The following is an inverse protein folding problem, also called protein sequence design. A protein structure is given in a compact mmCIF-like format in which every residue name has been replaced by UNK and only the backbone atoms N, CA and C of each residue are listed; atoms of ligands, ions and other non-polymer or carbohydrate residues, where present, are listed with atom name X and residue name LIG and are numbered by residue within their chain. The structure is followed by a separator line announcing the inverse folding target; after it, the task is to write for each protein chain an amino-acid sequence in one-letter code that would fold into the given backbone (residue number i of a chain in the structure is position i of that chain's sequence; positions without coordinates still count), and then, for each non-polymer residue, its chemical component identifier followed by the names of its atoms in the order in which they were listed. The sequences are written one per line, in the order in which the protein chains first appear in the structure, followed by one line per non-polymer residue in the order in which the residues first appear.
data_IF_214438307971
#
_entry.id   IF_214438307971
#
_cell.length_a   1.000
_cell.length_b   1.000
_cell.length_c   1.000
_cell.angle_alpha   90.00
_cell.angle_beta   90.00
_cell.angle_gamma   90.00
#
_symmetry.space_group_name_H-M   'P 1'
#
loop_
_entity.id
_entity.type
_entity.pdbx_description
1 polymer ?
#
# COMPACT_ATOMS: atom_id res chain seq x y z
N UNK A 1 -0.59 -21.28 2.18
CA UNK A 1 -1.59 -21.50 1.13
C UNK A 1 -0.77 -21.12 0.28
N UNK A 2 -0.54 -21.97 -0.88
CA UNK A 2 0.47 -21.36 -2.02
C UNK A 2 -0.29 -20.80 -3.12
N UNK A 3 0.37 -20.07 -3.70
CA UNK A 3 -0.57 -19.29 -4.93
C UNK A 3 0.68 -18.73 -6.07
N UNK A 4 0.48 -17.91 -6.67
CA UNK A 4 1.11 -17.53 -8.21
C UNK A 4 1.82 -17.01 -7.15
N UNK A 5 1.46 -15.50 -6.73
CA UNK A 5 2.60 -15.15 -5.53
C UNK A 5 3.11 -15.21 -4.75
N UNK A 6 3.10 -16.12 -3.48
CA UNK A 6 3.62 -16.95 -3.18
C UNK A 6 5.05 -17.92 -3.60
N UNK A 7 4.93 -18.42 -4.89
CA UNK A 7 5.70 -19.02 -5.49
C UNK A 7 6.56 -17.56 -6.38
N UNK A 8 6.22 -16.63 -6.60
CA UNK A 8 6.98 -15.49 -7.70
C UNK A 8 7.78 -15.08 -6.23
N UNK A 9 7.66 -14.77 -5.35
CA UNK A 9 8.16 -13.82 -4.04
C UNK A 9 8.83 -14.46 -3.14
N UNK A 10 8.57 -15.77 -3.27
CA UNK A 10 9.50 -16.93 -2.42
C UNK A 10 9.01 -16.47 -0.99
N UNK A 11 7.47 -16.28 -0.98
CA UNK A 11 6.95 -15.69 0.77
C UNK A 11 5.75 -17.11 0.78
N UNK A 12 5.31 -17.46 2.40
CA UNK A 12 4.86 -18.62 2.65
C UNK A 12 3.37 -18.19 2.83
N UNK A 13 2.87 -16.77 2.67
CA UNK A 13 1.29 -16.18 3.02
C UNK A 13 1.39 -15.53 1.99
N UNK A 14 0.16 -15.34 1.36
CA UNK A 14 -0.08 -14.55 0.13
C UNK A 14 -0.75 -13.27 0.70
N UNK A 15 0.63 -12.54 1.63
CA UNK A 15 0.03 -11.37 2.54
C UNK A 15 1.03 -10.30 1.94
N UNK A 16 1.05 -8.99 1.33
CA UNK A 16 2.10 -7.64 1.29
C UNK A 16 1.29 -7.02 1.69
N UNK A 17 2.42 -6.24 2.59
CA UNK A 17 2.11 -4.52 3.05
C UNK A 17 3.18 -4.17 1.95
N UNK A 18 1.67 -3.21 1.50
CA UNK A 18 2.34 -1.78 0.31
C UNK A 18 2.80 -0.65 1.08
N UNK A 19 3.58 0.05 0.22
CA UNK A 19 4.45 0.74 0.58
C UNK A 19 3.41 2.34 1.08
N UNK A 20 4.05 2.62 2.48
CA UNK A 20 3.21 3.89 2.83
C UNK A 20 4.08 4.76 3.48
N UNK A 21 3.66 5.97 3.01
CA UNK A 21 4.72 6.83 3.47
C UNK A 21 4.74 7.13 4.95
N UNK A 22 6.22 7.39 5.14
CA UNK A 22 6.22 7.82 7.02
C UNK A 22 5.64 6.29 7.39
N UNK A 23 5.55 5.35 7.16
CA UNK A 23 5.15 4.12 7.83
C UNK A 23 6.15 2.90 7.50
N UNK A 24 6.26 2.57 6.00
CA UNK A 24 7.08 1.65 5.72
C UNK A 24 8.73 1.75 5.89
N UNK A 25 8.77 1.27 7.24
CA UNK A 25 10.30 1.41 7.63
C UNK A 25 10.70 0.01 8.17
N UNK A 26 12.20 -0.19 8.33
CA UNK A 26 12.66 -1.71 8.36
C UNK A 26 11.54 -2.76 9.74
N UNK A 27 11.58 -1.78 10.64
CA UNK A 27 10.70 -2.37 11.63
C UNK A 27 9.50 -3.17 10.80
N UNK A 28 8.42 -2.35 10.38
CA UNK A 28 7.73 -3.18 10.20
C UNK A 28 7.50 -3.85 8.60
N UNK A 29 8.40 -3.62 7.91
CA UNK A 29 9.01 -4.36 6.84
C UNK A 29 9.71 -5.80 7.68
N UNK A 30 10.61 -5.99 7.87
CA UNK A 30 10.70 -7.42 8.60
C UNK A 30 10.35 -7.70 9.52
N UNK A 31 9.38 -7.61 10.26
CA UNK A 31 7.89 -7.96 11.08
C UNK A 31 7.13 -8.74 10.06
N UNK A 32 6.36 -7.97 8.96
CA UNK A 32 5.82 -8.93 7.94
C UNK A 32 6.52 -9.82 7.53
N UNK A 33 8.13 -9.73 7.00
CA UNK A 33 8.60 -10.75 6.51
C UNK A 33 8.65 -11.68 7.33
N UNK A 34 9.17 -11.42 8.35
CA UNK A 34 9.32 -12.78 9.38
C UNK A 34 8.37 -13.19 10.12
N UNK A 35 6.89 -13.11 9.57
CA UNK A 35 5.56 -13.35 9.67
C UNK A 35 5.02 -14.09 8.39
N UNK A 36 5.91 -14.32 7.73
CA UNK A 36 5.52 -15.20 6.37
C UNK A 36 5.28 -14.65 4.98
N UNK A 37 4.68 -12.97 5.25
CA UNK A 37 4.02 -12.09 4.28
C UNK A 37 5.37 -11.73 3.32
N UNK A 38 5.47 -10.34 2.60
CA UNK A 38 6.20 -9.38 1.94
C UNK A 38 6.48 -8.11 2.73
N UNK A 39 7.29 -7.82 3.11
CA UNK A 39 6.93 -6.45 3.86
C UNK A 39 7.52 -5.48 3.24
N UNK A 40 7.45 -3.96 3.42
CA UNK A 40 7.64 -3.28 2.35
C UNK A 40 8.03 -1.75 2.95
N UNK A 41 9.59 -1.62 2.67
CA UNK A 41 10.45 -0.28 3.04
C UNK A 41 10.00 0.63 1.82
N UNK A 42 9.35 1.74 2.23
CA UNK A 42 9.11 2.84 1.48
C UNK A 42 10.15 4.19 0.91
N UNK A 43 10.96 3.85 0.05
CA UNK A 43 11.92 4.44 -0.53
C UNK A 43 11.71 6.01 -0.88
N UNK A 44 10.78 6.28 -0.88
CA UNK A 44 10.88 8.01 -0.78
C UNK A 44 10.74 8.46 0.40
N UNK A 45 10.50 8.07 1.65
CA UNK A 45 10.61 8.30 2.94
C UNK A 45 12.15 8.64 3.85
N UNK A 46 12.85 8.13 2.65
CA UNK A 46 14.02 7.60 2.96
C UNK A 46 14.71 9.26 2.76
N UNK A 47 14.55 9.94 1.25
CA UNK A 47 14.94 10.94 0.86
C UNK A 47 15.88 11.00 -0.12
N UNK A 48 16.95 10.10 0.31
CA UNK A 48 18.14 9.82 -0.67
C UNK A 48 18.85 8.38 -0.59
N UNK A 49 19.18 8.33 -1.50
CA UNK A 49 19.62 6.85 -1.81
C UNK A 49 20.56 6.32 -0.96
N UNK A 50 21.27 7.20 0.05
CA UNK A 50 22.56 6.71 1.44
C UNK A 50 21.46 6.58 2.24
N UNK A 51 20.06 7.27 2.68
CA UNK A 51 19.73 6.94 3.65
C UNK A 51 19.05 5.76 3.13
N UNK A 52 18.66 5.38 2.29
CA UNK A 52 17.39 4.47 1.91
C UNK A 52 18.55 2.74 1.78
N UNK A 53 19.90 3.26 1.64
CA UNK A 53 20.84 2.15 1.24
C UNK A 53 20.73 1.69 3.25
N UNK A 54 20.93 2.29 4.23
CA UNK A 54 21.24 1.93 5.81
C UNK A 54 19.93 1.62 6.17
N UNK A 55 18.74 2.00 5.11
CA UNK A 55 17.30 1.47 5.74
C UNK A 55 17.17 0.18 5.08
N UNK A 56 17.47 -0.18 3.78
CA UNK A 56 17.90 -1.56 3.57
C UNK A 56 18.75 -2.14 4.58
N UNK A 57 19.93 -1.89 4.67
CA UNK A 57 20.94 -2.30 5.63
C UNK A 57 20.65 -2.94 7.05
N UNK A 58 19.78 -2.14 7.51
CA UNK A 58 19.01 -2.09 9.05
C UNK A 58 17.77 -3.23 8.65
N UNK A 59 17.32 -3.77 8.06
CA UNK A 59 15.84 -4.22 7.58
C UNK A 59 16.70 -5.79 7.49
N UNK A 60 17.75 -5.69 6.20
CA UNK A 60 18.62 -7.27 6.49
C UNK A 60 19.10 -7.50 7.90
N UNK A 61 19.26 -6.56 8.59
CA UNK A 61 20.12 -7.19 10.00
C UNK A 61 18.70 -7.65 10.54
N UNK A 62 17.30 -7.65 10.65
CA UNK A 62 15.76 -7.78 11.24
C UNK A 62 15.76 -8.83 10.92
N UNK A 63 16.07 -9.54 9.11
CA UNK A 63 15.46 -10.40 8.59
C UNK A 63 16.31 -11.31 8.15
N UNK A 64 16.06 -12.38 7.54
CA UNK A 64 16.41 -13.36 6.46
C UNK A 64 15.73 -13.12 5.37
N UNK A 65 14.37 -13.06 5.92
CA UNK A 65 13.52 -13.30 4.36
C UNK A 65 13.38 -12.31 3.49
N UNK A 66 12.28 -12.75 2.04
CA UNK A 66 12.48 -11.83 1.41
C UNK A 66 11.20 -9.98 1.65
N UNK A 67 11.96 -8.92 1.18
CA UNK A 67 11.12 -7.86 1.46
C UNK A 67 11.65 -7.18 0.30
N UNK A 68 10.31 -6.19 0.36
CA UNK A 68 10.61 -5.32 -0.95
C UNK A 68 10.93 -3.82 -0.89
N UNK A 69 11.49 -2.71 -2.03
CA UNK A 69 11.51 -1.55 -1.67
C UNK A 69 10.72 -1.12 -2.15
N UNK A 70 9.47 -0.06 -2.18
CA UNK A 70 8.49 0.75 -2.79
C UNK A 70 9.54 1.82 -3.31
N UNK A 71 8.94 2.34 -4.54
CA UNK A 71 9.01 2.91 -5.61
C UNK A 71 7.82 3.77 -6.05
N UNK A 72 7.45 5.52 -5.74
CA UNK A 72 6.03 6.01 -6.17
C UNK A 72 6.69 6.80 -6.96
N UNK A 73 6.68 6.94 -8.49
CA UNK A 73 6.30 7.65 -9.21
C UNK A 73 5.64 9.14 -9.22
N UNK A 74 5.99 9.73 -8.92
CA UNK A 74 4.66 10.96 -8.49
C UNK A 74 5.59 12.33 -9.16
N UNK A 75 4.48 13.10 -9.61
CA UNK A 75 4.88 14.90 -10.22
C UNK A 75 5.36 15.53 -8.94
N UNK A 76 6.57 16.46 -8.45
CA UNK A 76 7.21 16.53 -7.54
C UNK A 76 7.70 18.00 -7.82
N UNK A 77 7.79 18.78 -7.15
CA UNK A 77 8.34 20.54 -7.93
C UNK A 77 9.81 20.20 -7.02
N UNK A 78 10.53 19.07 -6.50
CA UNK A 78 11.85 18.33 -6.52
C UNK A 78 11.79 16.89 -6.88
N UNK A 79 11.98 16.55 -7.66
CA UNK A 79 12.43 15.41 -8.64
C UNK A 79 13.42 14.71 -7.33
N UNK A 80 12.81 13.10 -6.88
CA UNK A 80 13.21 12.53 -6.15
C UNK A 80 14.54 11.80 -6.77
N UNK A 81 15.85 11.44 -7.22
CA UNK A 81 16.86 10.98 -7.69
C UNK A 81 16.85 9.41 -7.84
N UNK A 82 15.51 9.20 -8.38
CA UNK A 82 15.39 7.77 -9.11
C UNK A 82 16.57 6.82 -9.63
N UNK A 83 16.84 7.29 -10.23
CA UNK A 83 18.42 6.93 -10.99
C UNK A 83 19.21 6.00 -9.68
N UNK A 84 19.78 6.91 -8.82
CA UNK A 84 19.97 6.50 -7.12
C UNK A 84 19.56 5.92 -6.39
N UNK A 85 18.43 5.86 -6.37
CA UNK A 85 17.53 4.79 -5.51
C UNK A 85 17.47 3.29 -6.03
N UNK A 86 16.77 3.29 -7.63
CA UNK A 86 17.09 1.92 -8.21
C UNK A 86 18.69 1.30 -7.98
N UNK A 87 20.24 2.29 -8.35
CA UNK A 87 20.75 1.72 -7.97
C UNK A 87 21.36 1.17 -6.72
N UNK A 88 21.21 2.00 -5.28
CA UNK A 88 20.81 1.41 -4.51
C UNK A 88 20.68 0.04 -3.88
N UNK A 89 19.23 -0.19 -4.24
CA UNK A 89 18.33 -1.64 -4.46
C UNK A 89 18.60 -2.79 -5.11
N UNK A 90 19.31 -2.29 -6.32
CA UNK A 90 20.13 -3.17 -6.92
C UNK A 90 21.57 -4.03 -6.57
N UNK A 91 22.28 -2.81 -5.75
CA UNK A 91 23.57 -2.95 -5.31
C UNK A 91 23.37 -3.90 -3.87
N UNK A 92 22.04 -3.65 -3.12
CA UNK A 92 21.65 -4.13 -1.85
C UNK A 92 20.90 -5.72 -2.15
N UNK A 93 20.74 -5.78 -3.48
CA UNK A 93 20.73 -6.80 -3.70
C UNK A 93 18.80 -7.80 -2.91
N UNK A 94 18.36 -6.23 -3.25
CA UNK A 94 16.89 -6.67 -2.58
C UNK A 94 16.00 -7.24 -3.91
N UNK A 95 15.27 -8.42 -3.27
CA UNK A 95 14.69 -9.30 -4.21
C UNK A 95 13.21 -8.72 -4.96
N UNK A 96 12.22 -7.73 -4.66
CA UNK A 96 11.33 -7.12 -5.18
C UNK A 96 10.97 -5.81 -5.07
N UNK A 97 10.51 -4.82 -5.91
CA UNK A 97 10.56 -3.56 -5.97
C UNK A 97 9.22 -3.59 -6.19
N UNK A 98 8.14 -2.85 -5.49
CA UNK A 98 6.49 -2.28 -5.56
C UNK A 98 7.00 -1.37 -6.05
N UNK A 99 6.21 -0.94 -7.58
CA UNK A 99 6.46 0.48 -8.07
C UNK A 99 4.66 0.68 -8.04
N UNK A 100 4.33 2.64 -7.75
CA UNK A 100 3.77 2.72 -8.18
C UNK A 100 3.27 4.35 -8.55
N UNK A 101 1.99 4.79 -9.32
CA UNK A 101 2.07 5.98 -9.74
C UNK A 101 2.10 5.90 -11.17
N UNK A 102 3.07 6.98 -11.97
CA UNK A 102 3.48 6.85 -13.22
C UNK A 102 3.91 5.83 -13.46
N UNK A 103 3.86 5.22 -14.68
CA UNK A 103 4.46 4.11 -15.79
C UNK A 103 6.27 4.22 -15.23
N UNK A 104 6.52 2.68 -14.65
CA UNK A 104 7.79 2.32 -14.21
C UNK A 104 9.10 1.88 -15.19
N UNK A 105 8.31 1.83 -16.46
CA UNK A 105 8.79 1.40 -17.98
C UNK A 105 10.40 1.93 -18.01
N UNK A 106 10.95 3.19 -17.75
CA UNK A 106 12.28 3.67 -17.36
C UNK A 106 12.89 2.55 -16.72
N UNK A 107 12.47 2.12 -15.62
CA UNK A 107 13.58 1.26 -14.58
C UNK A 107 13.73 0.08 -14.83
N UNK A 108 12.63 -0.76 -15.27
CA UNK A 108 12.32 -2.17 -15.44
C UNK A 108 13.55 -2.69 -16.15
N UNK A 109 13.77 -2.30 -17.20
CA UNK A 109 15.29 -2.83 -17.71
C UNK A 109 16.72 -3.40 -16.79
N UNK A 110 16.61 -1.95 -15.94
CA UNK A 110 17.51 -2.53 -15.11
C UNK A 110 17.48 -3.20 -13.43
N UNK A 111 16.24 -3.18 -12.99
CA UNK A 111 15.63 -3.68 -12.38
C UNK A 111 15.03 -5.38 -12.91
N UNK A 112 15.04 -5.67 -13.54
CA UNK A 112 15.13 -6.37 -14.67
C UNK A 112 16.28 -7.91 -14.87
N UNK A 113 17.46 -6.81 -15.21
CA UNK A 113 18.72 -6.94 -15.82
C UNK A 113 19.52 -7.76 -14.66
N UNK A 114 18.91 -7.12 -12.93
CA UNK A 114 19.35 -7.65 -11.64
C UNK A 114 18.59 -8.84 -11.02
N UNK A 115 17.78 -9.24 -11.70
CA UNK A 115 16.97 -10.21 -11.32
C UNK A 115 15.75 -9.77 -10.59
N UNK A 116 15.84 -9.00 -10.48
CA UNK A 116 14.34 -8.15 -9.05
C UNK A 116 13.42 -8.57 -9.79
N UNK A 117 12.26 -8.66 -9.04
CA UNK A 117 10.60 -8.55 -8.99
C UNK A 117 10.36 -7.54 -8.97
N UNK A 118 9.49 -7.27 -10.22
CA UNK A 118 8.31 -6.24 -9.77
C UNK A 118 7.01 -6.19 -9.99
N UNK A 119 6.45 -5.66 -9.06
CA UNK A 119 5.09 -5.67 -8.65
C UNK A 119 4.87 -4.13 -8.90
N UNK A 120 3.22 -3.75 -9.71
CA UNK A 120 2.76 -2.36 -10.17
C UNK A 120 1.68 -2.07 -9.47
N UNK A 121 1.63 -1.11 -8.72
CA UNK A 121 0.29 -0.61 -7.97
C UNK A 121 -0.74 0.20 -9.31
N UNK A 122 -1.81 -0.73 -9.00
CA UNK A 122 -2.71 -0.01 -10.13
C UNK A 122 -4.43 0.01 -9.93
N UNK A 123 -4.84 0.97 -10.29
CA UNK A 123 -6.50 1.37 -10.02
C UNK A 123 -7.02 0.87 -10.87
N UNK A 124 -7.06 0.44 -11.84
CA UNK A 124 -7.86 0.26 -13.58
C UNK A 124 -7.26 -1.15 -13.84
N UNK A 125 -8.39 -1.86 -14.57
CA UNK A 125 -7.50 -2.70 -15.65
C UNK A 125 -7.18 -2.39 -16.46
N UNK A 126 -6.99 -0.91 -17.33
CA UNK A 126 -6.40 -0.81 -18.84
C UNK A 126 -5.22 -0.42 -17.77
N UNK A 127 -4.99 0.30 -16.49
CA UNK A 127 -2.93 0.40 -16.05
C UNK A 127 -2.69 -1.26 -15.71
N UNK A 128 -3.32 -2.20 -15.23
CA UNK A 128 -2.71 -3.06 -14.93
C UNK A 128 -2.44 -4.10 -16.40
N UNK A 129 -3.05 -3.98 -17.26
CA UNK A 129 -2.93 -4.39 -18.83
C UNK A 129 -2.04 -3.53 -19.08
N UNK A 130 -1.41 -2.23 -18.86
CA UNK A 130 -0.54 -1.41 -19.59
C UNK A 130 1.11 -1.81 -18.70
N UNK A 131 0.93 -2.48 -17.31
CA UNK A 131 2.22 -2.66 -16.51
C UNK A 131 2.41 -3.73 -17.09
N UNK A 132 1.14 -5.29 -16.99
CA UNK A 132 1.61 -6.31 -18.05
C UNK A 132 2.72 -5.91 -19.40
N UNK A 133 2.42 -5.78 -20.00
CA UNK A 133 2.63 -4.97 -21.42
C UNK A 133 4.06 -4.21 -21.31
N UNK A 134 4.29 -4.01 -20.14
CA UNK A 134 6.33 -3.12 -19.70
C UNK A 134 6.65 -3.85 -19.12
N UNK A 135 6.30 -5.21 -18.81
CA UNK A 135 7.13 -6.44 -18.17
C UNK A 135 7.36 -6.32 -16.84
N UNK A 136 6.43 -5.97 -16.24
CA UNK A 136 6.02 -6.05 -14.37
C UNK A 136 5.70 -7.35 -14.50
N UNK A 137 6.13 -8.27 -13.25
CA UNK A 137 6.30 -9.94 -13.08
C UNK A 137 4.68 -9.68 -12.01
N UNK A 138 3.68 -8.99 -11.39
CA UNK A 138 2.96 -8.74 -10.83
C UNK A 138 1.98 -7.60 -10.79
N UNK A 139 0.79 -7.60 -10.25
CA UNK A 139 0.51 -6.32 -10.68
C UNK A 139 -0.47 -5.97 -8.72
N UNK A 140 -0.36 -4.78 -8.17
CA UNK A 140 -1.56 -4.73 -6.96
C UNK A 140 -2.63 -4.05 -7.37
N UNK A 141 -3.46 -4.60 -7.63
CA UNK A 141 -5.18 -3.32 -7.77
C UNK A 141 -5.60 -3.14 -6.88
N UNK A 142 -5.83 -1.78 -6.67
CA UNK A 142 -6.37 -1.07 -5.67
C UNK A 142 -7.83 -0.71 -5.90
N UNK A 143 -8.98 -1.12 -5.73
CA UNK A 143 -10.35 -0.88 -5.63
C UNK A 143 -10.23 0.44 -4.77
N UNK A 144 -11.37 1.38 -5.32
CA UNK A 144 -12.10 2.09 -4.78
C UNK A 144 -11.88 2.37 -3.04
N UNK A 145 -11.96 1.46 -2.45
CA UNK A 145 -11.81 1.26 -0.63
C UNK A 145 -10.33 1.65 -0.30
N UNK A 146 -9.50 1.76 -1.19
CA UNK A 146 -8.38 1.86 -0.59
C UNK A 146 -7.34 3.30 -0.06
N UNK A 147 -6.95 3.55 0.99
CA UNK A 147 -6.39 4.52 1.42
C UNK A 147 -5.57 5.24 0.31
N UNK A 148 -5.08 6.50 0.05
CA UNK A 148 -4.31 7.29 -0.82
C UNK A 148 -4.73 7.55 -1.91
N UNK A 149 -4.41 7.09 -3.25
CA UNK A 149 -5.00 7.48 -4.54
C UNK A 149 -5.61 6.05 -5.36
N UNK A 150 -7.32 6.43 -4.76
CA UNK A 150 -7.87 5.07 -5.37
C UNK A 150 -8.01 5.25 -7.15
N UNK A 151 -7.66 6.04 -7.49
CA UNK A 151 -7.88 6.47 -9.24
C UNK A 151 -9.09 7.50 -9.19
N UNK A 152 -9.51 7.55 -10.01
CA UNK A 152 -10.92 8.67 -10.62
C UNK A 152 -11.84 7.78 -11.08
N UNK A 153 -11.75 6.26 -10.83
CA UNK A 153 -13.03 5.72 -11.82
C UNK A 153 -14.20 5.18 -10.63
N UNK A 154 -13.84 5.47 -9.66
CA UNK A 154 -14.40 4.77 -8.10
C UNK A 154 -14.69 3.50 -8.59
N UNK A 155 -14.21 2.73 -8.83
CA UNK A 155 -14.78 1.35 -9.32
C UNK A 155 -14.15 0.47 -8.08
N UNK A 156 -15.14 -0.40 -7.19
CA UNK A 156 -15.26 -1.37 -5.69
C UNK A 156 -14.59 -2.50 -6.47
N UNK A 157 -13.31 -3.06 -5.40
CA UNK A 157 -12.61 -4.41 -6.02
C UNK A 157 -13.51 -5.77 -6.30
N UNK A 158 -14.91 -5.25 -5.76
CA UNK A 158 -16.17 -6.40 -6.06
C UNK A 158 -16.24 -6.70 -7.39
N UNK A 159 -15.99 -5.90 -8.05
CA UNK A 159 -15.83 -5.33 -9.71
C UNK A 159 -14.80 -5.83 -10.21
N UNK A 160 -13.48 -4.55 -9.90
CA UNK A 160 -12.48 -4.56 -10.29
C UNK A 160 -11.94 -5.64 -10.26
N UNK A 161 -12.00 -6.80 -9.38
CA UNK A 161 -10.83 -7.74 -9.19
C UNK A 161 -10.88 -8.61 -10.44
N UNK A 162 -12.58 -9.45 -10.17
CA UNK A 162 -13.10 -10.05 -11.54
C UNK A 162 -12.72 -9.56 -12.76
N UNK A 163 -12.92 -8.24 -13.16
CA UNK A 163 -12.34 -7.66 -14.38
C UNK A 163 -11.20 -7.79 -14.83
N UNK A 164 -10.21 -8.00 -13.31
CA UNK A 164 -8.71 -7.86 -13.82
C UNK A 164 -8.68 -9.20 -14.22
N UNK A 165 -8.84 -10.18 -13.34
CA UNK A 165 -8.85 -11.67 -13.41
C UNK A 165 -9.13 -12.17 -14.94
N UNK A 166 -10.34 -11.67 -15.59
CA UNK A 166 -10.14 -11.84 -17.12
C UNK A 166 -9.68 -11.47 -18.05
N UNK A 167 -8.69 -10.40 -17.71
CA UNK A 167 -8.10 -9.97 -19.12
C UNK A 167 -6.44 -10.06 -18.11
N UNK A 168 -6.02 -10.18 -16.81
CA UNK A 168 -4.37 -10.43 -17.09
C UNK A 168 -4.10 -11.47 -17.19
N UNK A 169 -2.93 -12.04 -17.64
CA UNK A 169 -2.26 -13.06 -17.59
C UNK A 169 -0.94 -13.36 -16.53
N UNK A 170 -0.66 -12.25 -15.70
CA UNK A 170 0.09 -11.90 -14.83
C UNK A 170 -0.50 -12.52 -13.68
N UNK A 171 0.10 -12.93 -12.33
CA UNK A 171 -0.86 -12.94 -11.06
C UNK A 171 -0.64 -11.02 -10.71
N UNK A 172 -2.17 -11.09 -9.76
CA UNK A 172 -2.48 -9.76 -9.27
C UNK A 172 -2.72 -10.44 -7.52
N UNK A 173 -2.71 -9.04 -7.07
CA UNK A 173 -3.49 -8.89 -5.27
C UNK A 173 -3.91 -8.29 -5.50
N UNK A 174 -4.85 -8.08 -4.60
CA UNK A 174 -5.97 -7.47 -4.32
C UNK A 174 -5.96 -6.62 -3.04
N UNK A 175 -6.01 -5.16 -3.47
CA UNK A 175 -5.49 -3.76 -2.36
C UNK A 175 -7.07 -3.14 -2.24
N UNK A 176 -6.78 -2.30 -1.04
CA UNK A 176 -8.17 -1.93 -1.07
C UNK A 176 -9.15 -2.33 -0.43
N UNK A 177 -9.58 -2.11 1.24
CA UNK A 177 -10.75 -3.07 2.03
C UNK A 177 -10.35 -4.16 2.19
N UNK A 178 -9.06 -4.79 2.46
CA UNK A 178 -8.03 -5.72 2.43
C UNK A 178 -7.82 -5.50 4.18
N UNK A 179 -8.07 -6.37 4.78
CA UNK A 179 -7.67 -6.42 6.17
C UNK A 179 -7.95 -7.65 7.38
N UNK A 180 -8.74 -8.74 6.66
CA UNK A 180 -8.76 -10.22 7.25
C UNK A 180 -8.81 -11.28 6.79
N UNK A 181 -9.13 -12.33 7.17
CA UNK A 181 -9.52 -13.45 6.45
C UNK A 181 -10.46 -13.75 5.41
N UNK A 182 -11.47 -12.54 5.82
CA UNK A 182 -12.90 -12.79 5.06
C UNK A 182 -12.40 -12.18 3.82
N UNK A 183 -11.39 -10.95 3.67
CA UNK A 183 -11.16 -10.32 2.68
C UNK A 183 -10.18 -11.19 1.60
N UNK A 184 -9.23 -11.54 2.52
CA UNK A 184 -8.15 -12.83 1.93
C UNK A 184 -9.10 -13.80 0.91
N UNK A 185 -9.86 -14.03 1.58
CA UNK A 185 -10.57 -15.51 1.00
C UNK A 185 -11.73 -15.06 -0.03
N UNK A 186 -11.97 -13.59 -0.22
CA UNK A 186 -13.13 -13.08 -0.85
C UNK A 186 -12.20 -12.41 -2.02
N UNK A 187 -11.15 -12.02 -1.95
CA UNK A 187 -10.29 -11.59 -2.93
C UNK A 187 -9.40 -12.86 -3.78
N UNK A 188 -9.55 -13.72 -3.24
CA UNK A 188 -8.79 -15.11 -4.17
C UNK A 188 -10.08 -15.35 -5.05
N UNK A 189 -11.65 -15.54 -4.17
CA UNK A 189 -12.84 -16.54 -5.18
C UNK A 189 -12.79 -15.28 -6.61
N UNK A 190 -12.64 -14.14 -6.10
CA UNK A 190 -12.56 -13.10 -7.42
C UNK A 190 -11.36 -13.28 -8.59
N UNK A 191 -10.45 -13.92 -8.22
CA UNK A 191 -9.35 -14.18 -8.83
C UNK A 191 -7.96 -13.54 -8.29
N UNK A 192 -7.96 -13.12 -7.62
CA UNK A 192 -6.76 -12.19 -7.08
C UNK A 192 -5.84 -13.57 -6.46
N UNK A 193 -4.51 -13.62 -6.27
CA UNK A 193 -3.51 -14.47 -5.87
C UNK A 193 -3.20 -13.74 -4.40
N UNK A 194 -3.82 -12.92 -3.85
CA UNK A 194 -3.53 -12.76 -2.29
C UNK A 194 -3.83 -10.99 -2.40
N UNK A 195 -3.46 -10.59 -1.18
CA UNK A 195 -3.86 -9.49 -0.42
C UNK A 195 -2.62 -8.41 -0.04
N UNK A 196 -3.00 -7.26 -0.60
CA UNK A 196 -2.15 -6.02 0.03
C UNK A 196 -2.58 -5.13 0.83
N UNK A 197 -2.31 -4.61 1.53
CA UNK A 197 -2.88 -4.18 2.84
C UNK A 197 -1.85 -3.10 3.44
N UNK A 198 -2.67 -2.22 3.29
CA UNK A 198 -1.71 -0.58 3.96
C UNK A 198 -2.93 -0.09 5.66
N UNK A 199 -3.31 0.39 5.92
CA UNK A 199 -4.35 0.47 6.92
C UNK A 199 -4.37 -0.44 7.89
N UNK A 200 -4.62 -1.53 7.97
CA UNK A 200 -4.75 -2.64 8.21
C UNK A 200 -2.98 -2.76 9.40
N UNK A 201 -2.12 -2.72 8.82
CA UNK A 201 -0.98 -2.83 8.87
C UNK A 201 -0.19 -1.56 10.17
N UNK A 202 -1.02 -0.27 9.50
CA UNK A 202 -0.82 0.96 10.42
C UNK A 202 -1.31 0.81 11.80
N UNK A 203 -2.10 -0.04 12.53
CA UNK A 203 -2.91 -0.40 13.26
C UNK A 203 -2.14 -1.30 14.15
N UNK A 204 -0.73 -1.56 13.61
CA UNK A 204 0.21 -2.88 14.51
C UNK A 204 0.83 -2.53 15.81
N UNK A 205 1.26 -3.10 16.31
CA UNK A 205 2.29 -2.72 17.61
C UNK A 205 3.74 -2.55 16.78
N UNK A 206 4.18 -3.25 15.71
CA UNK A 206 5.40 -3.06 15.20
C UNK A 206 5.43 -2.00 13.76
N UNK A 207 4.26 -1.22 13.83
CA UNK A 207 4.44 -0.38 12.80
C UNK A 207 4.63 1.13 13.87
N UNK A 208 5.93 1.80 13.24
CA UNK A 208 6.46 2.64 14.04
C UNK A 208 6.09 4.06 13.77
N UNK A 209 4.90 4.23 13.91
CA UNK A 209 3.78 5.24 13.69
C UNK A 209 3.80 5.61 15.50
N UNK A 210 3.15 6.70 15.68
CA UNK A 210 2.37 7.47 16.87
C UNK A 210 1.45 6.51 17.08
N UNK A 211 1.30 6.25 18.92
CA UNK A 211 0.14 5.86 18.86
C UNK A 211 -0.99 6.33 18.82
N UNK A 212 -1.54 7.47 18.50
CA UNK A 212 -2.51 8.26 18.19
C UNK A 212 -3.15 7.63 16.68
N UNK A 213 -2.23 7.50 16.27
CA UNK A 213 -2.61 7.03 14.83
C UNK A 213 -3.07 5.83 14.67
N UNK A 214 -2.23 4.85 15.44
CA UNK A 214 -2.89 3.46 15.32
C UNK A 214 -4.40 3.36 16.01
N UNK A 215 -4.68 4.39 17.50
CA UNK A 215 -5.71 4.62 18.39
C UNK A 215 -7.07 5.12 16.93
N UNK A 216 -6.59 6.19 16.01
CA UNK A 216 -7.52 6.92 15.59
C UNK A 216 -8.40 5.98 13.85
N UNK A 217 -7.33 4.92 13.77
CA UNK A 217 -7.42 3.55 12.98
C UNK A 217 -8.59 2.77 13.99
N UNK A 218 -8.62 2.45 15.10
CA UNK A 218 -9.51 1.63 15.59
C UNK A 218 -10.62 2.14 15.97
N UNK A 219 -11.16 3.67 16.58
CA UNK A 219 -11.80 4.46 16.70
C UNK A 219 -12.81 4.53 15.48
N UNK A 220 -12.41 4.66 14.31
CA UNK A 220 -12.75 4.77 13.31
C UNK A 220 -13.76 4.01 12.57
N UNK A 221 -15.12 3.76 11.71
CA UNK A 221 -15.97 3.40 11.38
C UNK A 221 -15.43 3.66 9.55
N UNK A 222 -16.02 2.27 9.01
CA UNK A 222 -16.09 3.05 7.22
C UNK A 222 -16.75 4.64 6.83
N UNK A 223 -17.51 4.97 7.17
CA UNK A 223 -17.89 6.43 7.45
C UNK A 223 -17.23 7.34 7.58
N UNK A 224 -15.68 7.08 8.29
CA UNK A 224 -14.62 8.35 8.84
C UNK A 224 -13.83 8.38 7.40
N UNK A 225 -14.02 8.01 6.59
CA UNK A 225 -12.86 8.29 5.28
C UNK A 225 -13.51 9.76 4.29
N UNK A 226 -12.74 10.07 3.84
CA UNK A 226 -13.36 11.31 2.86
C UNK A 226 -12.34 11.46 1.77
N UNK A 227 -12.70 11.86 0.40
CA UNK A 227 -11.73 11.38 -0.74
C UNK A 227 -11.82 13.55 -0.98
N UNK A 228 -10.52 14.00 -0.81
CA UNK A 228 -10.03 15.23 -1.35
C UNK A 228 -9.16 15.24 -2.92
N UNK A 229 -9.25 16.36 -3.05
CA UNK A 229 -8.52 17.04 -4.61
C UNK A 229 -8.79 16.52 -5.77
N UNK A 230 -9.94 15.80 -5.83
CA UNK A 230 -10.86 15.23 -6.90
C UNK A 230 -10.82 16.43 -8.27
N UNK A 231 -11.23 17.52 -7.45
CA UNK A 231 -11.00 18.81 -8.78
C UNK A 231 -9.32 18.81 -9.23
N UNK A 232 -8.41 18.76 -8.69
CA UNK A 232 -7.03 18.69 -9.09
C UNK A 232 -6.89 17.17 -9.76
N UNK A 233 -7.80 16.49 -10.25
CA UNK A 233 -7.54 14.77 -10.90
C UNK A 233 -6.20 14.23 -9.78
N UNK A 234 -6.23 14.46 -8.72
CA UNK A 234 -5.20 13.99 -7.50
C UNK A 234 -6.08 13.08 -6.52
N UNK A 235 -7.31 12.69 -6.73
CA UNK A 235 -7.91 12.09 -5.76
C UNK A 235 -7.25 10.99 -4.39
N UNK A 236 -7.28 11.76 -3.18
CA UNK A 236 -6.77 10.49 -2.48
C UNK A 236 -8.19 10.27 -1.49
N UNK A 237 -7.72 8.98 -0.76
CA UNK A 237 -8.78 9.14 0.29
C UNK A 237 -7.83 9.01 1.95
N UNK A 238 -8.59 9.82 2.71
CA UNK A 238 -7.94 10.07 4.20
C UNK A 238 -8.87 10.04 5.18
N UNK A 239 -8.18 9.69 6.31
CA UNK A 239 -9.56 9.76 7.54
C UNK A 239 -10.00 11.48 7.52
N UNK A 240 -10.79 11.38 7.80
CA UNK A 240 -11.43 12.46 8.23
C UNK A 240 -10.68 13.37 9.53
N UNK A 241 -10.76 14.48 9.58
CA UNK A 241 -10.27 15.29 10.48
C UNK A 241 -10.50 16.91 10.61
N UNK A 242 -9.83 17.45 11.45
CA UNK A 242 -10.35 19.15 11.13
C UNK A 242 -9.80 19.68 9.89
N UNK A 243 -8.38 19.31 9.14
CA UNK A 243 -7.68 19.88 8.48
C UNK A 243 -8.27 19.25 7.25
N UNK A 244 -8.77 17.85 7.09
CA UNK A 244 -9.36 17.67 5.94
C UNK A 244 -11.04 18.31 6.20
N UNK A 245 -11.19 18.90 7.07
CA UNK A 245 -12.84 19.41 7.02
C UNK A 245 -12.28 20.67 6.42
N UNK A 246 -11.37 21.90 6.64
CA UNK A 246 -10.95 23.17 5.99
C UNK A 246 -11.05 22.79 4.51
N UNK A 247 -9.81 21.76 4.16
CA UNK A 247 -9.22 21.25 2.72
C UNK A 247 -10.66 21.31 2.23
N UNK A 248 -11.83 20.37 2.47
CA UNK A 248 -13.11 19.99 2.05
C UNK A 248 -13.83 21.38 1.78
N UNK A 249 -13.80 22.35 2.42
CA UNK A 249 -14.48 23.86 2.55
C UNK A 249 -13.96 24.77 1.67
N UNK A 250 -12.45 24.76 1.50
CA UNK A 250 -11.99 25.05 0.29
C UNK A 250 -12.04 24.78 -0.94
N UNK A 251 -12.69 23.13 -1.35
CA UNK A 251 -12.78 22.89 -1.96
C UNK A 251 -14.19 23.45 -2.53
N UNK A 252 -14.89 22.95 -2.02
CA UNK A 252 -16.26 23.76 -2.58
C UNK A 252 -16.13 25.36 -2.36
N UNK A 253 -15.50 26.24 -1.78
CA UNK A 253 -15.24 27.83 -2.07
C UNK A 253 -15.00 28.00 -3.42
N UNK A 254 -13.90 27.16 -3.90
CA UNK A 254 -12.92 27.64 -4.96
C UNK A 254 -13.12 26.83 -6.33
N UNK A 255 -14.12 25.43 -6.10
CA UNK A 255 -14.47 24.96 -7.31
C UNK A 255 -13.08 24.90 -8.10
N UNK A 256 -13.66 24.78 -9.46
CA UNK A 256 -12.79 24.56 -10.56
C UNK A 256 -11.54 25.60 -10.44
N UNK A 257 -11.50 26.71 -9.41
CA UNK A 257 -10.25 27.41 -9.65
C UNK A 257 -9.41 27.00 -8.13
N UNK A 258 -9.80 26.05 -7.45
CA UNK A 258 -9.15 25.52 -6.74
C UNK A 258 -7.50 25.13 -7.34
N UNK A 259 -6.74 25.53 -6.54
CA UNK A 259 -5.34 24.93 -7.02
C UNK A 259 -4.30 24.27 -5.74
N UNK A 260 -3.61 23.76 -6.14
CA UNK A 260 -2.39 22.75 -5.19
C UNK A 260 -1.73 23.87 -4.07
N UNK A 261 -1.78 25.12 -4.46
CA UNK A 261 -1.59 26.13 -3.31
C UNK A 261 -2.20 26.63 -2.43
N UNK A 262 -3.61 26.48 -2.73
CA UNK A 262 -4.47 27.08 -1.59
C UNK A 262 -4.32 26.07 -0.27
N UNK A 263 -4.21 24.43 -1.00
CA UNK A 263 -4.35 23.41 -0.21
C UNK A 263 -3.58 22.97 0.52
N UNK A 264 -1.92 23.32 0.48
CA UNK A 264 -0.78 22.70 0.37
C UNK A 264 -0.15 23.07 1.67
N UNK A 265 -1.18 23.52 2.52
CA UNK A 265 -0.67 23.52 4.59
C UNK A 265 -1.38 22.50 4.92
N UNK A 266 -2.24 21.84 4.29
CA UNK A 266 -3.21 20.86 4.85
C UNK A 266 -2.40 19.21 4.12
N UNK A 267 -1.76 19.54 3.02
CA UNK A 267 -1.38 17.97 2.41
C UNK A 267 0.43 18.00 2.12
N UNK A 268 0.86 19.06 2.60
CA UNK A 268 2.58 19.13 1.94
C UNK A 268 2.89 19.30 3.26
N UNK A 269 4.19 18.17 3.87
CA UNK A 269 4.53 18.20 5.29
C UNK A 269 4.36 17.52 6.24
N UNK A 270 3.09 17.10 6.39
CA UNK A 270 2.06 17.34 7.22
C UNK A 270 2.74 15.55 7.90
N UNK A 271 2.71 14.52 7.01
CA UNK A 271 3.03 13.04 7.50
C UNK A 271 3.73 13.21 8.93
N UNK A 272 5.23 13.24 8.87
CA UNK A 272 5.93 13.51 10.04
C UNK A 272 5.46 13.78 11.33
N UNK A 273 4.62 14.68 11.07
CA UNK A 273 3.61 15.51 12.45
C UNK A 273 2.79 14.65 12.65
N UNK A 274 2.17 13.84 12.09
CA UNK A 274 1.33 12.58 12.11
C UNK A 274 1.79 11.47 12.34
N UNK A 275 2.63 11.03 11.64
CA UNK A 275 3.32 9.04 12.32
C UNK A 275 4.00 9.27 12.81
N UNK A 276 4.70 10.51 13.44
CA UNK A 276 5.86 10.68 13.83
C UNK A 276 5.44 11.04 15.45
N UNK A 277 4.82 12.76 15.89
CA UNK A 277 4.58 13.55 17.26
C UNK A 277 3.45 13.05 17.38
N UNK A 278 2.29 12.48 16.22
CA UNK A 278 0.92 12.14 17.09
C UNK A 278 -0.33 13.06 16.94
N UNK A 279 0.21 14.27 15.98
CA UNK A 279 -0.26 15.45 15.91
C UNK A 279 -1.42 15.43 14.91
N UNK A 280 -3.04 14.84 15.15
CA UNK A 280 -3.64 13.93 14.55
C UNK A 280 -4.11 15.35 13.67
N UNK A 281 -4.62 16.47 13.88
CA UNK A 281 -5.45 17.70 13.27
C UNK A 281 -4.64 18.77 12.65
N UNK A 282 -3.14 18.59 12.05
CA UNK A 282 -2.50 19.68 11.32
C UNK A 282 -2.48 19.11 9.51
N UNK A 283 -3.33 17.70 9.21
CA UNK A 283 -2.73 17.68 7.77
C UNK A 283 -4.30 16.74 7.46
N UNK A 284 -4.14 16.36 6.14
CA UNK A 284 -4.56 15.11 5.69
C UNK A 284 -3.73 13.36 5.79
N UNK A 285 -4.10 12.64 5.99
CA UNK A 285 -3.58 11.41 5.99
C UNK A 285 -4.03 10.09 5.02
N UNK A 286 -3.63 9.44 4.74
CA UNK A 286 -4.20 8.25 3.70
C UNK A 286 -4.52 7.07 4.96
N UNK A 287 -5.66 6.51 4.64
CA UNK A 287 -6.53 5.62 5.33
C UNK A 287 -7.20 5.15 4.63
N UNK A 288 -7.71 3.87 4.60
CA UNK A 288 -8.54 3.30 3.68
C UNK A 288 -9.98 2.92 4.72
N UNK A 289 -10.89 2.76 3.46
CA UNK A 289 -12.49 2.64 4.10
C UNK A 289 -12.19 0.94 5.56
N UNK A 290 -11.56 0.37 5.19
CA UNK A 290 -11.20 -1.08 6.06
C UNK A 290 -10.96 -0.41 6.82
N UNK A 291 -10.80 0.70 7.74
CA UNK A 291 -10.65 1.21 8.98
C UNK A 291 -11.98 0.74 9.94
N UNK A 292 -13.04 0.89 9.22
CA UNK A 292 -14.18 0.32 9.55
C UNK A 292 -14.16 -1.06 10.34
N UNK A 293 -13.34 -1.78 10.02
CA UNK A 293 -13.11 -3.34 9.91
C UNK A 293 -11.76 -3.72 11.18
N UNK A 294 -10.94 -2.57 11.18
CA UNK A 294 -10.39 -2.45 12.41
C UNK A 294 -10.22 -2.33 13.64
N UNK A 295 -10.45 -3.11 14.48
CA UNK A 295 -10.75 -3.33 16.02
C UNK A 295 -9.77 -3.32 16.77
N UNK A 296 -8.41 -3.57 16.85
CA UNK A 296 -7.57 -4.02 17.79
C UNK A 296 -6.17 -3.67 17.08
N UNK A 297 -5.21 -3.69 18.23
CA UNK A 297 -3.77 -3.38 17.62
C UNK A 297 -2.69 -4.33 18.01
N UNK A 298 -2.72 -5.98 17.54
CA UNK A 298 -2.28 -6.48 17.34
C UNK A 298 -0.56 -6.26 17.04
N UNK A 299 0.08 -7.42 17.62
CA UNK A 299 1.25 -7.84 16.64
C UNK A 299 0.95 -8.22 15.45
N UNK A 300 1.85 -7.79 14.11
CA UNK A 300 2.35 -8.04 12.84
C UNK A 300 1.86 -9.96 12.77
N UNK A 301 2.87 -10.44 13.30
CA UNK A 301 2.51 -11.88 13.44
C UNK A 301 1.21 -12.62 14.12
N UNK A 302 1.29 -11.73 15.31
CA UNK A 302 -0.58 -12.64 15.78
C UNK A 302 -1.56 -12.21 14.71
N UNK A 303 -1.59 -10.82 13.75
CA UNK A 303 -2.40 -10.44 13.03
C UNK A 303 -2.15 -11.79 11.63
N UNK A 304 -1.20 -11.55 10.93
CA UNK A 304 -0.85 -12.76 10.07
C UNK A 304 -1.48 -14.09 10.30
N UNK A 305 -0.52 -14.85 11.20
CA UNK A 305 -0.87 -15.66 11.42
C UNK A 305 -2.61 -16.30 12.02
N UNK A 306 -2.81 -14.85 12.77
CA UNK A 306 -4.86 -15.22 12.57
C UNK A 306 -5.79 -15.10 11.75
N UNK A 307 -5.44 -14.09 10.23
CA UNK A 307 -5.60 -14.58 9.14
C UNK A 307 -5.94 -15.63 8.45
N UNK A 308 -4.58 -16.36 8.27
CA UNK A 308 -4.14 -17.28 7.74
C UNK A 308 -5.01 -18.63 8.17
N UNK A 309 -5.17 -18.67 9.75
CA UNK A 309 -6.34 -20.15 10.49
C UNK A 309 -7.22 -19.45 10.27
N UNK A 310 -7.82 -18.33 10.81
CA UNK A 310 -9.13 -17.97 9.92
C UNK A 310 -9.47 -18.22 8.55
N UNK A 311 -8.83 -18.09 7.70
CA UNK A 311 -9.02 -18.50 5.86
C UNK A 311 -9.35 -19.72 5.68
N UNK A 312 -8.12 -20.85 6.35
CA UNK A 312 -8.41 -21.69 6.53
C UNK A 312 -9.72 -22.55 6.98
N UNK A 313 -9.83 -22.04 8.28
CA UNK A 313 -11.56 -22.09 9.07
C UNK A 313 -12.84 -21.63 7.92
N UNK A 314 -12.75 -20.61 7.19
CA UNK A 314 -13.90 -19.87 6.23
C UNK A 314 -13.90 -20.94 4.85
N UNK A 315 -13.01 -21.53 4.86
CA UNK A 315 -12.72 -22.43 3.56
C UNK A 315 -13.30 -23.55 3.63
N UNK A 316 -12.42 -24.37 5.04
CA UNK A 316 -13.19 -25.79 5.56
C UNK A 316 -14.59 -25.98 6.40
N UNK A 317 -15.14 -24.83 6.70
CA UNK A 317 -16.15 -25.33 7.51
C UNK A 317 -17.42 -24.35 6.69
N UNK A 318 -17.28 -23.29 6.20
CA UNK A 318 -18.43 -22.36 5.56
C UNK A 318 -18.43 -22.46 3.83
N UNK A 319 -16.98 -22.34 3.30
CA UNK A 319 -17.43 -22.48 1.78
C UNK A 319 -17.78 -24.06 1.18
N UNK A 320 -17.18 -25.17 2.15
CA UNK A 320 -16.96 -26.47 1.48
C UNK A 320 -18.48 -26.84 1.61
N UNK A 321 -19.55 -26.58 2.20
CA UNK A 321 -21.31 -26.63 2.61
C UNK A 321 -22.17 -26.18 1.31
N UNK A 322 -20.86 -25.40 0.45
CA UNK A 322 -22.13 -25.64 -0.92
C UNK A 322 -21.16 -26.10 -2.18
#
# INVERSE_FOLDING_TARGET
MKTKITELFEIEHPIIQGGMHHVGFAELAAAVSNAGGLGTITGLTQGTPEKLANEIARCQEMTDKPFAVNLTFLPSLTPPDYPGLVQVIIDAGVPVVETAGRNPAEYLPALKGAGIKVIHKCTSVRHSLKAQSIGCDAVSVDGFECGGHPGEDDIPNFILLPRAADELEIPFVASGGMADARSLVAAMALGAEGMNMGTRFIATQDAPVHQNVKEAIVNASELDTRLIMRSLTNTERVLNNKAVERLIEKEKELGDKLRFEDIVDEVAGVYPKIMHEGTMEVGAWSCGMVAGLVNDIPTVKDLIDGIMSEADSIIAKRLSNF
#
